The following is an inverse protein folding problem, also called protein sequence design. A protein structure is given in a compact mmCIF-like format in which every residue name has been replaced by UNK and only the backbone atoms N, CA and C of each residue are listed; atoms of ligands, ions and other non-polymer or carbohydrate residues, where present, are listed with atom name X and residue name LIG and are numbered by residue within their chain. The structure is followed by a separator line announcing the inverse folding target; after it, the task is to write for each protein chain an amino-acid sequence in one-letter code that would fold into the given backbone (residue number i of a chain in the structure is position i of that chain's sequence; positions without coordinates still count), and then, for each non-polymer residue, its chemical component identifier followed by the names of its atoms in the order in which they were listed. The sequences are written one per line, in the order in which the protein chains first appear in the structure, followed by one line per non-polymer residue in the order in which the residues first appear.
data_IF_302421276985
#
_entry.id   IF_302421276985
#
_cell.length_a   1.000
_cell.length_b   1.000
_cell.length_c   1.000
_cell.angle_alpha   90.00
_cell.angle_beta   90.00
_cell.angle_gamma   90.00
#
_symmetry.space_group_name_H-M   'P 1'
#
loop_
_entity.id
_entity.type
_entity.pdbx_description
1 polymer ?
#
# COMPACT_ATOMS: atom_id res chain seq x y z
N UNK A 1 71.67 -34.90 15.02
CA UNK A 1 70.86 -34.14 13.59
C UNK A 1 69.20 -34.37 13.63
N UNK A 2 69.06 -33.27 13.82
CA UNK A 2 67.87 -33.10 14.29
C UNK A 2 66.93 -32.63 13.47
N UNK A 3 65.70 -33.63 12.56
CA UNK A 3 64.84 -33.46 11.77
C UNK A 3 63.67 -32.59 12.33
N UNK A 4 63.50 -31.16 11.86
CA UNK A 4 62.75 -29.81 11.54
C UNK A 4 61.31 -30.24 10.78
N UNK A 5 60.63 -30.64 11.36
CA UNK A 5 59.20 -30.83 10.59
C UNK A 5 58.30 -29.73 10.84
N UNK A 6 58.44 -29.09 9.62
CA UNK A 6 57.34 -27.88 9.32
C UNK A 6 56.18 -27.95 9.25
N UNK A 7 55.28 -27.21 9.89
CA UNK A 7 53.92 -27.78 10.20
C UNK A 7 53.70 -26.22 9.57
N UNK A 8 52.75 -26.52 8.24
CA UNK A 8 52.12 -25.68 7.82
C UNK A 8 51.08 -25.32 8.82
N UNK A 9 50.79 -24.12 9.14
CA UNK A 9 49.52 -23.49 9.71
C UNK A 9 48.96 -22.47 8.51
N UNK A 10 47.60 -23.42 8.07
CA UNK A 10 46.68 -23.29 7.29
C UNK A 10 46.27 -22.08 7.52
N UNK A 11 46.46 -20.97 6.80
CA UNK A 11 45.37 -19.77 7.25
C UNK A 11 44.25 -20.25 6.80
N UNK A 12 43.01 -20.02 7.65
CA UNK A 12 41.77 -20.36 7.41
C UNK A 12 41.21 -18.58 7.25
N UNK A 13 41.00 -18.71 6.39
CA UNK A 13 40.72 -17.24 5.58
C UNK A 13 38.92 -16.91 6.26
N UNK A 14 38.63 -15.95 7.68
CA UNK A 14 37.05 -16.11 7.87
C UNK A 14 36.67 -15.26 7.48
N UNK A 15 36.05 -16.39 5.85
CA UNK A 15 34.78 -15.68 4.95
C UNK A 15 33.83 -14.35 6.04
N UNK A 16 33.64 -13.13 6.21
CA UNK A 16 33.49 -12.48 6.66
C UNK A 16 31.71 -12.76 7.07
N UNK A 17 31.03 -12.64 8.72
CA UNK A 17 29.27 -13.13 8.40
C UNK A 17 29.01 -11.95 7.62
N UNK A 18 27.89 -12.86 6.41
CA UNK A 18 27.52 -12.33 5.39
C UNK A 18 25.62 -12.20 6.80
N UNK A 19 25.48 -11.35 6.71
CA UNK A 19 24.32 -10.74 6.91
C UNK A 19 22.84 -10.92 6.17
N UNK A 20 22.25 -11.50 7.29
CA UNK A 20 21.12 -12.66 6.22
C UNK A 20 20.00 -10.95 6.08
N UNK A 21 19.63 -10.79 4.73
CA UNK A 21 18.59 -9.95 4.41
C UNK A 21 17.08 -10.02 5.16
N UNK A 22 16.90 -9.49 5.54
CA UNK A 22 15.85 -8.99 6.69
C UNK A 22 14.38 -9.27 5.49
N UNK A 23 13.35 -10.47 5.77
CA UNK A 23 12.41 -10.16 4.53
C UNK A 23 11.34 -8.92 4.70
N UNK A 24 11.47 -8.40 4.05
CA UNK A 24 10.61 -7.34 4.44
C UNK A 24 9.10 -7.80 4.04
N UNK A 25 8.21 -8.28 4.52
CA UNK A 25 6.92 -8.44 4.64
C UNK A 25 6.19 -6.96 4.68
N UNK A 26 6.17 -6.59 2.92
CA UNK A 26 5.26 -5.44 2.72
C UNK A 26 3.89 -6.55 2.91
N UNK A 27 3.31 -6.57 3.89
CA UNK A 27 2.05 -7.01 3.77
C UNK A 27 1.23 -5.89 2.82
N UNK A 28 1.01 -5.70 2.07
CA UNK A 28 -0.38 -4.86 0.77
C UNK A 28 -1.51 -5.64 1.45
N UNK A 29 -2.24 -5.36 2.37
CA UNK A 29 -3.68 -5.28 3.17
C UNK A 29 -4.33 -4.72 1.79
N UNK A 30 -4.34 -5.55 0.83
CA UNK A 30 -5.87 -5.51 0.03
C UNK A 30 -7.19 -5.23 0.81
N UNK A 31 -7.41 -4.10 1.54
CA UNK A 31 -8.34 -3.74 1.78
C UNK A 31 -9.55 -4.60 1.36
N UNK A 32 -10.04 -4.94 1.71
CA UNK A 32 -11.42 -6.07 1.29
C UNK A 32 -12.40 -4.83 0.52
N UNK A 33 -12.52 -4.55 -0.30
CA UNK A 33 -13.26 -3.36 -1.06
C UNK A 33 -14.58 -3.67 -0.21
N UNK A 34 -15.34 -2.57 0.74
CA UNK A 34 -16.20 -2.77 1.47
C UNK A 34 -17.41 -2.24 0.26
N UNK A 35 -18.21 -3.09 0.16
CA UNK A 35 -19.78 -3.08 -0.22
C UNK A 35 -20.18 -1.43 -0.13
N UNK A 36 -19.68 -0.25 -1.01
CA UNK A 36 -20.28 1.06 -0.78
C UNK A 36 -21.53 1.05 -1.23
N UNK A 37 -22.75 1.65 -0.39
CA UNK A 37 -23.75 1.97 -1.19
C UNK A 37 -23.90 3.44 -1.45
N UNK A 38 -24.81 3.70 -2.03
CA UNK A 38 -24.86 5.29 -2.88
C UNK A 38 -24.83 6.20 -1.33
N UNK A 39 -25.69 6.07 -0.47
CA UNK A 39 -25.73 6.76 0.28
C UNK A 39 -24.51 6.74 1.29
N UNK A 40 -23.57 5.75 1.51
CA UNK A 40 -22.25 6.06 2.27
C UNK A 40 -21.71 7.43 1.67
N UNK A 41 -21.36 7.27 -0.09
CA UNK A 41 -21.36 7.74 -0.93
C UNK A 41 -21.74 9.54 -0.47
N UNK A 42 -23.13 9.59 -0.38
CA UNK A 42 -23.80 10.91 -0.20
C UNK A 42 -23.00 11.06 0.63
N UNK A 43 -22.77 10.44 2.15
CA UNK A 43 -22.63 11.09 3.58
C UNK A 43 -21.24 11.37 3.56
N UNK A 44 -20.12 10.93 3.14
CA UNK A 44 -18.77 11.11 2.79
C UNK A 44 -18.91 12.13 2.01
N UNK A 45 -19.23 12.45 1.19
CA UNK A 45 -19.74 14.10 0.40
C UNK A 45 -19.82 14.91 1.02
N UNK A 46 -21.16 14.73 2.03
CA UNK A 46 -21.37 15.98 2.68
C UNK A 46 -20.13 16.22 4.03
N UNK A 47 -19.42 14.97 4.77
CA UNK A 47 -18.36 15.20 5.95
C UNK A 47 -17.12 16.03 4.70
N UNK A 48 -17.08 15.54 3.61
CA UNK A 48 -15.92 16.77 3.25
C UNK A 48 -16.11 17.96 2.85
N UNK A 49 -17.26 18.06 2.40
CA UNK A 49 -17.93 19.43 1.82
C UNK A 49 -18.61 20.47 2.97
N UNK A 50 -18.50 20.11 4.01
CA UNK A 50 -18.90 20.78 5.44
C UNK A 50 -20.01 20.73 5.24
N UNK A 51 -21.01 20.15 5.01
CA UNK A 51 -22.47 20.48 4.93
C UNK A 51 -22.87 21.16 3.63
N UNK A 52 -22.28 21.44 2.48
CA UNK A 52 -22.87 22.70 1.31
C UNK A 52 -23.20 21.65 0.61
N UNK A 53 -25.07 21.50 0.66
CA UNK A 53 -25.46 20.78 -0.80
C UNK A 53 -24.84 21.14 -2.02
N UNK A 54 -24.36 22.54 -2.71
CA UNK A 54 -24.30 22.55 -3.88
C UNK A 54 -22.98 22.06 -4.26
N UNK A 55 -22.05 21.93 -2.95
CA UNK A 55 -20.75 21.39 -3.47
C UNK A 55 -20.71 19.82 -3.10
N UNK A 56 -21.26 19.06 -2.23
CA UNK A 56 -21.82 17.89 -2.62
C UNK A 56 -22.20 17.32 -4.17
N UNK A 57 -23.20 18.47 -4.49
CA UNK A 57 -23.50 17.78 -5.72
C UNK A 57 -22.58 17.94 -6.84
N UNK A 58 -21.58 19.00 -6.77
CA UNK A 58 -20.81 19.24 -8.09
C UNK A 58 -19.85 17.84 -7.67
N UNK A 59 -19.83 17.22 -6.76
CA UNK A 59 -19.00 16.53 -6.02
C UNK A 59 -19.13 14.54 -6.69
N UNK A 60 -20.96 14.50 -6.10
CA UNK A 60 -21.38 13.38 -6.48
C UNK A 60 -21.67 13.17 -8.00
N UNK A 61 -21.72 14.69 -9.07
CA UNK A 61 -21.86 14.12 -10.30
C UNK A 61 -21.09 14.48 -10.89
N UNK A 62 -19.70 14.50 -10.28
CA UNK A 62 -18.57 15.30 -11.05
C UNK A 62 -18.33 13.80 -11.94
N UNK A 63 -17.40 14.22 -13.16
CA UNK A 63 -17.10 13.18 -14.23
C UNK A 63 -16.13 12.38 -13.82
N UNK A 64 -15.51 13.09 -12.59
CA UNK A 64 -14.62 11.89 -11.68
C UNK A 64 -15.09 10.83 -11.11
N UNK A 65 -16.34 11.43 -10.61
CA UNK A 65 -17.27 10.36 -9.70
C UNK A 65 -17.37 9.42 -11.18
N UNK A 66 -18.02 9.59 -11.92
CA UNK A 66 -18.74 8.65 -13.22
C UNK A 66 -17.75 7.81 -13.96
N UNK A 67 -16.12 7.73 -13.49
CA UNK A 67 -14.94 7.15 -13.88
C UNK A 67 -14.94 5.99 -13.26
N UNK A 68 -14.99 6.73 -11.65
CA UNK A 68 -14.60 5.62 -10.73
C UNK A 68 -16.08 4.67 -10.19
N UNK A 69 -17.64 5.06 -10.68
CA UNK A 69 -18.79 4.21 -10.29
C UNK A 69 -18.70 3.50 -11.54
N UNK A 70 -18.25 3.91 -12.60
CA UNK A 70 -18.69 3.14 -14.03
C UNK A 70 -20.16 3.62 -14.42
N UNK A 71 -20.83 4.42 -13.56
CA UNK A 71 -21.94 5.41 -14.29
C UNK A 71 -22.21 6.40 -13.63
N UNK A 72 -22.89 6.94 -14.01
CA UNK A 72 -23.57 8.79 -13.65
C UNK A 72 -24.47 9.06 -12.97
N UNK A 73 -24.22 9.55 -11.72
CA UNK A 73 -25.01 10.20 -11.07
C UNK A 73 -25.80 11.22 -11.44
N UNK A 74 -27.35 11.09 -12.05
CA UNK A 74 -28.09 12.12 -12.11
C UNK A 74 -29.26 12.48 -11.38
N UNK A 75 -29.64 13.80 -11.64
CA UNK A 75 -30.76 14.44 -10.67
C UNK A 75 -32.10 14.38 -11.63
N UNK A 76 -32.84 13.71 -11.45
CA UNK A 76 -34.49 13.98 -12.19
C UNK A 76 -34.99 15.07 -11.56
N UNK A 77 -35.96 15.84 -12.11
CA UNK A 77 -36.75 16.95 -11.82
C UNK A 77 -38.18 16.01 -11.40
#
# INVERSE_FOLDING_TARGET
MARTTTQKRGAVQRQGRRVMPTMRRTAQRKATAAKLTLGDLIAAAYDTAAGDSLEVLKLVTSPQMERVLGRRIVLSR
#
